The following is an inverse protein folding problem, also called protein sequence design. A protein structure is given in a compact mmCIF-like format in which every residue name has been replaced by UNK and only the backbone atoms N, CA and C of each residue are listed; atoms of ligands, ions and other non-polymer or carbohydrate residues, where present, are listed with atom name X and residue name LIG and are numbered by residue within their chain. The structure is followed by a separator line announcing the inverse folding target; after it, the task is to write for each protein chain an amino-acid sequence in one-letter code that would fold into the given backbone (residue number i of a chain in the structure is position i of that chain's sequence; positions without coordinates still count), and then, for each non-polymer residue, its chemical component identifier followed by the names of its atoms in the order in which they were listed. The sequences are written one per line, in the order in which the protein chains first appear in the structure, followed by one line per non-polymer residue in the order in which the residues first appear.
data_IF_472091538046
#
_entry.id   IF_472091538046
#
_cell.length_a   1.000
_cell.length_b   1.000
_cell.length_c   1.000
_cell.angle_alpha   90.00
_cell.angle_beta   90.00
_cell.angle_gamma   90.00
#
_symmetry.space_group_name_H-M   'P 1'
#
loop_
_entity.id
_entity.type
_entity.pdbx_description
1 polymer ?
#
# COMPACT_ATOMS: atom_id res chain seq x y z
N UNK A 1 -6.12 17.76 -0.67
CA UNK A 1 -4.94 16.52 -1.04
C UNK A 1 -5.05 15.92 -0.30
N UNK A 2 -4.65 16.17 1.01
CA UNK A 2 -4.39 15.85 2.46
C UNK A 2 -5.20 14.76 3.09
N UNK A 3 -6.72 15.33 2.62
CA UNK A 3 -7.73 14.36 2.86
C UNK A 3 -8.03 13.52 2.13
N UNK A 4 -7.42 13.20 0.87
CA UNK A 4 -7.11 12.52 -0.14
C UNK A 4 -6.09 11.44 0.40
N UNK A 5 -5.13 11.94 0.62
CA UNK A 5 -4.19 10.50 1.41
C UNK A 5 -4.57 10.23 2.18
N UNK A 6 -5.03 10.70 3.32
CA UNK A 6 -5.71 10.31 4.83
C UNK A 6 -6.46 9.21 4.85
N UNK A 7 -7.56 9.60 3.53
CA UNK A 7 -8.83 8.59 2.84
C UNK A 7 -7.88 7.11 2.39
N UNK A 8 -6.98 7.79 1.39
CA UNK A 8 -6.81 6.28 0.79
C UNK A 8 -6.08 5.26 1.56
N UNK A 9 -5.25 5.99 2.47
CA UNK A 9 -4.47 5.65 3.63
C UNK A 9 -5.82 4.73 4.85
N UNK A 10 -6.13 4.87 5.04
CA UNK A 10 -7.34 4.57 5.74
C UNK A 10 -7.90 3.55 5.32
N UNK A 11 -8.92 3.58 3.86
CA UNK A 11 -9.35 2.65 3.17
C UNK A 11 -8.71 1.65 2.89
N UNK A 12 -6.86 1.80 2.96
CA UNK A 12 -5.97 0.44 2.66
C UNK A 12 -5.98 -0.38 4.18
N UNK A 13 -5.99 0.33 5.30
CA UNK A 13 -5.80 -0.25 6.78
C UNK A 13 -7.03 -0.96 7.16
N UNK A 14 -8.29 -0.32 6.35
CA UNK A 14 -9.90 -1.23 6.91
C UNK A 14 -10.10 -2.34 6.09
N UNK A 15 -9.86 -2.02 4.82
CA UNK A 15 -9.33 -3.42 3.46
C UNK A 15 -7.93 -4.54 4.95
N UNK A 16 -7.10 -4.08 5.29
CA UNK A 16 -6.29 -5.35 5.83
C UNK A 16 -7.28 -5.81 7.33
N UNK A 17 -8.35 -4.68 7.51
CA UNK A 17 -9.10 -5.24 9.02
C UNK A 17 -9.85 -6.44 7.83
N UNK A 18 -10.94 -6.41 7.29
CA UNK A 18 -11.87 -7.26 6.35
C UNK A 18 -11.01 -8.57 6.07
N UNK A 19 -10.02 -8.17 5.92
CA UNK A 19 -9.15 -8.98 5.37
C UNK A 19 -8.40 -10.12 6.57
N UNK A 20 -7.99 -9.43 7.93
CA UNK A 20 -7.85 -10.03 8.87
C UNK A 20 -8.52 -10.67 9.88
N UNK A 21 -10.13 -10.46 9.81
CA UNK A 21 -11.06 -10.37 10.81
C UNK A 21 -11.89 -11.64 9.73
N UNK A 22 -11.12 -12.31 8.97
CA UNK A 22 -11.64 -13.29 8.32
C UNK A 22 -13.52 -13.07 7.27
N UNK A 23 -13.25 -11.56 7.18
CA UNK A 23 -14.95 -10.88 6.58
C UNK A 23 -14.71 -10.55 5.08
N UNK A 24 -13.76 -11.50 3.98
CA UNK A 24 -13.60 -10.65 2.83
C UNK A 24 -14.48 -11.30 1.92
N UNK A 25 -15.18 -12.47 2.32
CA UNK A 25 -16.39 -12.77 1.53
C UNK A 25 -17.49 -12.94 2.73
N UNK A 26 -18.07 -11.72 3.42
CA UNK A 26 -18.78 -11.40 4.19
C UNK A 26 -20.30 -11.43 3.14
N UNK A 27 -19.72 -10.92 2.03
CA UNK A 27 -20.38 -10.48 0.91
C UNK A 27 -20.00 -11.21 -0.18
N UNK A 28 -20.86 -12.01 -0.71
CA UNK A 28 -20.60 -13.25 -1.88
C UNK A 28 -20.85 -12.25 -3.13
N UNK A 29 -21.18 -11.40 -3.90
CA UNK A 29 -21.78 -10.92 -4.83
C UNK A 29 -20.99 -9.29 -5.27
N UNK A 30 -20.72 -9.25 -6.07
CA UNK A 30 -20.31 -7.64 -6.48
C UNK A 30 -21.53 -7.60 -8.29
N UNK A 31 -21.68 -6.09 -8.01
CA UNK A 31 -21.61 -4.81 -6.86
C UNK A 31 -22.30 -4.63 -5.59
N UNK A 32 -23.47 -5.82 -5.51
CA UNK A 32 -24.39 -5.99 -4.61
C UNK A 32 -23.36 -7.06 -3.64
N UNK A 33 -24.33 -6.89 -2.46
CA UNK A 33 -23.56 -7.83 -1.01
C UNK A 33 -23.60 -9.80 -1.16
N UNK A 34 -24.97 -9.55 -1.68
CA UNK A 34 -25.60 -10.89 -2.29
C UNK A 34 -26.72 -10.81 -2.96
N UNK A 35 -27.16 -11.95 -3.82
CA UNK A 35 -28.32 -11.77 -5.11
C UNK A 35 -29.20 -11.25 -4.29
N UNK A 36 -29.97 -11.59 -3.12
CA UNK A 36 -31.49 -10.48 -3.13
C UNK A 36 -31.43 -8.66 -2.55
N UNK A 37 -29.68 -8.36 -1.47
CA UNK A 37 -29.43 -7.32 -1.34
C UNK A 37 -28.32 -6.92 -1.50
N UNK A 38 -28.27 -5.61 -1.98
CA UNK A 38 -27.33 -4.55 -2.49
C UNK A 38 -26.49 -4.38 -1.29
N UNK A 39 -27.22 -3.73 -0.47
CA UNK A 39 -26.30 -3.63 1.09
C UNK A 39 -26.85 -4.64 1.84
N UNK A 40 -26.16 -4.99 2.66
CA UNK A 40 -26.43 -6.14 3.96
C UNK A 40 -25.79 -6.32 4.92
N UNK A 41 -25.97 -5.96 6.36
CA UNK A 41 -25.47 -6.15 7.41
C UNK A 41 -25.71 -6.36 8.70
N UNK A 42 -26.37 -7.98 8.45
CA UNK A 42 -27.24 -8.70 9.17
C UNK A 42 -26.34 -10.03 10.34
N UNK A 43 -24.52 -9.44 9.40
CA UNK A 43 -24.01 -10.85 10.31
C UNK A 43 -22.30 -9.28 10.13
N UNK A 44 -21.47 -10.12 11.08
CA UNK A 44 -20.71 -9.05 11.42
C UNK A 44 -19.85 -9.39 10.36
N UNK A 45 -19.82 -10.52 9.46
CA UNK A 45 -18.74 -10.31 8.49
C UNK A 45 -19.12 -9.70 7.84
N UNK A 46 -20.28 -9.47 7.20
CA UNK A 46 -20.96 -8.77 6.16
C UNK A 46 -20.67 -7.20 6.54
N UNK A 47 -21.14 -7.23 7.40
CA UNK A 47 -20.91 -5.53 8.13
C UNK A 47 -19.63 -5.16 7.94
N UNK A 48 -18.69 -5.76 8.53
CA UNK A 48 -17.72 -5.49 8.09
C UNK A 48 -17.29 -4.90 6.82
N UNK A 49 -17.26 -6.01 5.85
CA UNK A 49 -16.84 -5.84 4.83
C UNK A 49 -17.85 -4.28 3.82
N UNK A 50 -19.29 -4.78 4.26
CA UNK A 50 -19.98 -3.40 3.59
C UNK A 50 -19.46 -2.29 3.95
N UNK A 51 -18.80 -2.13 5.40
CA UNK A 51 -18.44 -0.88 5.77
C UNK A 51 -17.27 -0.26 4.87
N UNK A 52 -16.78 -1.31 5.27
CA UNK A 52 -15.27 -0.75 4.10
C UNK A 52 -15.82 -0.68 2.65
N UNK A 53 -16.58 -1.01 1.74
CA UNK A 53 -16.91 -0.98 0.35
C UNK A 53 -17.79 0.57 0.08
N UNK A 54 -18.75 0.56 1.62
CA UNK A 54 -19.11 2.37 1.72
C UNK A 54 -18.27 3.11 1.69
N UNK A 55 -17.13 2.56 2.69
CA UNK A 55 -15.93 3.69 2.77
C UNK A 55 -15.43 4.01 1.57
N UNK A 56 -15.38 3.58 0.38
CA UNK A 56 -15.07 3.97 -0.57
C UNK A 56 -15.35 4.98 -2.11
N UNK A 57 -17.05 5.39 -1.00
CA UNK A 57 -17.56 6.64 -1.71
C UNK A 57 -16.98 7.87 -1.01
N UNK A 58 -16.37 7.50 0.22
CA UNK A 58 -15.81 8.66 0.78
C UNK A 58 -14.24 9.16 0.26
N UNK A 59 -13.47 7.69 -0.08
CA UNK A 59 -12.61 7.62 -0.82
C UNK A 59 -12.79 8.17 -2.15
N UNK A 60 -13.85 8.47 -3.21
CA UNK A 60 -14.43 8.54 -4.30
C UNK A 60 -14.48 10.13 -4.33
N UNK A 61 -15.50 10.61 -3.47
CA UNK A 61 -15.24 11.88 -3.03
C UNK A 61 -14.26 13.08 -2.75
N UNK A 62 -13.37 12.29 -2.05
CA UNK A 62 -12.37 13.34 -1.51
C UNK A 62 -11.25 13.09 -2.74
N UNK A 63 -10.69 12.30 -3.92
CA UNK A 63 -10.18 12.15 -5.18
C UNK A 63 -10.87 13.05 -5.85
N UNK A 64 -11.91 13.06 -6.31
CA UNK A 64 -12.87 13.78 -7.16
C UNK A 64 -12.63 15.40 -6.27
N UNK A 65 -13.05 15.55 -5.35
CA UNK A 65 -12.57 17.12 -4.64
C UNK A 65 -10.86 17.58 -4.84
N UNK A 66 -9.85 16.46 -5.20
CA UNK A 66 -8.60 16.44 -5.33
C UNK A 66 -8.45 17.01 -6.75
N UNK A 67 -9.32 16.41 -7.29
CA UNK A 67 -8.94 17.04 -9.16
C UNK A 67 -9.98 18.23 -9.36
N UNK A 68 -10.93 18.47 -8.51
CA UNK A 68 -11.83 19.57 -8.69
C UNK A 68 -10.49 20.84 -8.26
N UNK A 69 -10.00 20.97 -6.77
CA UNK A 69 -9.24 21.82 -6.05
C UNK A 69 -8.04 21.86 -7.11
N UNK A 70 -7.53 20.80 -7.85
CA UNK A 70 -6.45 21.10 -8.95
C UNK A 70 -6.35 22.08 -10.00
N UNK A 71 -7.83 21.71 -10.51
CA UNK A 71 -7.86 22.68 -11.62
C UNK A 71 -8.68 24.25 -11.13
N UNK A 72 -8.91 24.28 -9.95
CA UNK A 72 -9.28 25.54 -9.53
C UNK A 72 -8.01 26.54 -8.92
N UNK A 73 -6.92 25.99 -8.73
CA UNK A 73 -6.06 26.31 -8.31
C UNK A 73 -4.93 27.41 -9.03
N UNK A 74 -4.79 28.61 -8.73
CA UNK A 74 -3.80 29.55 -9.49
C UNK A 74 -2.22 29.99 -8.59
N UNK A 75 -1.54 30.12 -9.45
CA UNK A 75 -1.46 29.52 -10.54
C UNK A 75 -1.91 28.02 -10.98
N UNK A 76 -2.32 27.61 -12.33
CA UNK A 76 -2.50 26.28 -12.31
C UNK A 76 -1.27 25.20 -12.92
N UNK A 77 -1.20 24.17 -11.90
CA UNK A 77 -0.15 23.37 -12.05
C UNK A 77 -0.42 21.98 -12.82
N UNK A 78 0.12 21.75 -14.06
CA UNK A 78 -0.48 20.36 -14.86
C UNK A 78 -0.17 19.29 -14.42
N UNK A 79 1.16 19.37 -13.22
CA UNK A 79 1.52 18.09 -12.55
C UNK A 79 0.35 17.19 -11.08
N UNK A 80 -0.07 18.85 -11.00
CA UNK A 80 -0.86 18.50 -9.65
C UNK A 80 -2.08 17.92 -10.63
N UNK A 81 -2.60 18.08 -11.56
CA UNK A 81 -3.80 17.68 -12.60
C UNK A 81 -3.46 16.21 -12.40
N UNK A 82 -2.37 16.16 -13.39
CA UNK A 82 -1.95 14.52 -14.15
C UNK A 82 -2.03 13.49 -12.68
N UNK A 83 -1.29 14.27 -11.67
CA UNK A 83 -1.43 13.12 -10.31
C UNK A 83 -2.89 13.04 -10.17
N UNK A 84 -3.44 13.83 -9.61
CA UNK A 84 -4.96 13.80 -9.50
C UNK A 84 -6.08 13.01 -10.50
N UNK A 85 -5.73 12.84 -11.32
CA UNK A 85 -6.35 12.08 -12.24
C UNK A 85 -5.81 10.87 -11.98
N UNK A 86 -4.41 10.68 -12.06
CA UNK A 86 -3.70 9.26 -11.46
C UNK A 86 -4.59 8.73 -10.06
N UNK A 87 -4.99 9.61 -9.55
CA UNK A 87 -5.90 9.21 -8.30
C UNK A 87 -7.13 8.05 -8.47
N UNK A 88 -7.97 9.30 -9.67
CA UNK A 88 -9.52 8.51 -10.40
C UNK A 88 -8.75 7.45 -11.00
N UNK A 89 -8.13 7.30 -11.82
CA UNK A 89 -8.10 5.39 -11.94
C UNK A 89 -7.47 4.97 -11.42
N UNK A 90 -6.69 5.02 -10.21
CA UNK A 90 -6.31 4.16 -8.97
C UNK A 90 -7.69 3.80 -8.29
N UNK A 91 -8.58 4.59 -8.22
CA UNK A 91 -9.64 4.12 -7.64
C UNK A 91 -10.53 3.23 -8.04
N UNK A 92 -10.79 3.77 -10.03
CA UNK A 92 -11.61 2.67 -10.63
C UNK A 92 -10.78 1.35 -11.29
N UNK A 93 -9.69 1.22 -10.77
CA UNK A 93 -8.90 -0.25 -11.11
C UNK A 93 -9.25 -0.90 -9.80
N UNK A 94 -9.36 -0.24 -8.61
CA UNK A 94 -9.66 -0.73 -7.15
C UNK A 94 -10.80 -1.45 -6.76
N UNK A 95 -11.65 -0.34 -7.67
CA UNK A 95 -13.15 -0.64 -7.16
C UNK A 95 -13.34 -1.99 -8.76
N UNK A 96 -12.57 -2.46 -9.64
CA UNK A 96 -13.02 -3.44 -10.47
C UNK A 96 -11.86 -4.58 -10.59
N UNK A 97 -10.84 -4.45 -9.83
CA UNK A 97 -9.89 -5.63 -9.29
C UNK A 97 -10.98 -6.04 -7.65
N UNK A 98 -11.17 -5.00 -7.14
CA UNK A 98 -11.89 -5.44 -5.45
C UNK A 98 -13.06 -6.30 -6.28
N UNK A 99 -14.04 -6.20 -7.12
CA UNK A 99 -14.62 -6.80 -7.95
C UNK A 99 -14.37 -8.37 -7.74
N UNK A 100 -13.26 -8.46 -8.74
CA UNK A 100 -13.05 -9.74 -9.18
C UNK A 100 -12.08 -10.38 -7.59
N UNK A 101 -11.72 -9.89 -6.93
CA UNK A 101 -11.23 -10.48 -5.76
C UNK A 101 -12.58 -11.37 -5.16
N UNK A 102 -13.72 -10.35 -4.88
CA UNK A 102 -15.00 -10.88 -4.48
C UNK A 102 -15.23 -12.42 -5.57
N UNK A 103 -15.67 -11.98 -6.68
CA UNK A 103 -16.10 -13.05 -7.55
C UNK A 103 -15.03 -14.06 -8.04
N UNK A 104 -13.86 -13.92 -7.64
CA UNK A 104 -13.21 -15.43 -7.75
C UNK A 104 -12.68 -16.19 -6.44
N UNK A 105 -13.68 -15.85 -5.13
CA UNK A 105 -13.46 -16.63 -3.82
C UNK A 105 -11.70 -15.99 -3.38
N UNK A 106 -11.98 -14.73 -3.18
CA UNK A 106 -10.53 -14.22 -2.77
C UNK A 106 -8.76 -14.64 -3.28
N UNK A 107 -9.43 -15.14 -4.99
CA UNK A 107 -8.10 -15.56 -5.38
C UNK A 107 -6.83 -14.93 -5.33
N UNK A 108 -5.83 -15.41 -4.74
CA UNK A 108 -4.33 -15.39 -4.08
C UNK A 108 -3.75 -14.09 -5.39
N UNK A 109 -3.79 -14.16 -6.94
CA UNK A 109 -3.38 -13.29 -7.74
C UNK A 109 -4.21 -12.17 -7.92
N UNK A 110 -5.47 -12.10 -7.47
CA UNK A 110 -6.08 -10.75 -7.36
C UNK A 110 -5.95 -10.22 -6.05
N UNK A 111 -5.80 -11.28 -4.89
CA UNK A 111 -5.77 -10.21 -3.57
C UNK A 111 -4.51 -9.22 -3.55
N UNK A 112 -2.87 -9.63 -4.47
CA UNK A 112 -1.95 -9.27 -4.16
C UNK A 112 -2.14 -8.27 -5.64
N UNK A 113 -2.67 -7.95 -6.90
CA UNK A 113 -2.63 -7.10 -7.67
C UNK A 113 -3.28 -5.88 -6.89
N UNK A 114 -4.32 -6.16 -6.07
CA UNK A 114 -5.42 -5.02 -5.49
C UNK A 114 -4.51 -4.72 -3.95
N UNK A 115 -3.49 -5.00 -3.68
CA UNK A 115 -2.65 -4.95 -2.48
C UNK A 115 -1.74 -4.12 -3.33
N UNK A 116 -1.13 -4.47 -4.47
CA UNK A 116 -0.34 -3.60 -5.09
C UNK A 116 -1.04 -2.59 -5.93
N UNK A 117 -2.01 -2.14 -6.48
CA UNK A 117 -2.41 -0.98 -6.50
C UNK A 117 -2.45 0.04 -5.86
N UNK A 118 -2.91 -0.88 -4.86
CA UNK A 118 -3.45 0.19 -3.44
C UNK A 118 -1.58 1.18 -2.98
N UNK A 119 -1.10 0.21 -3.39
CA UNK A 119 0.33 0.93 -2.60
C UNK A 119 1.21 2.27 -3.79
N UNK A 120 0.62 1.64 -5.27
CA UNK A 120 0.98 3.04 -6.39
C UNK A 120 0.07 3.72 -5.81
N UNK A 121 -1.48 3.54 -5.77
CA UNK A 121 -2.30 4.71 -5.48
C UNK A 121 -2.04 5.58 -3.98
N UNK A 122 -1.23 5.06 -2.66
CA UNK A 122 -1.03 5.83 -1.97
C UNK A 122 0.72 6.80 -2.48
N UNK A 123 1.06 5.78 -2.84
CA UNK A 123 2.65 6.44 -3.28
C UNK A 123 2.07 8.01 -4.22
N UNK A 124 1.29 7.39 -5.14
CA UNK A 124 0.27 9.04 -5.75
C UNK A 124 -0.02 10.31 -4.99
N UNK A 125 -1.19 9.75 -4.17
CA UNK A 125 -1.77 10.46 -3.33
C UNK A 125 -0.65 11.27 -2.05
N UNK A 126 0.47 10.75 -1.69
CA UNK A 126 1.67 11.03 -1.20
C UNK A 126 2.14 12.18 -1.83
N UNK A 127 2.61 11.50 -3.57
CA UNK A 127 3.61 12.24 -3.92
C UNK A 127 2.38 13.79 -4.32
N UNK A 128 0.89 13.64 -4.46
CA UNK A 128 0.42 14.51 -4.34
C UNK A 128 0.16 15.86 -4.02
N UNK A 129 -0.11 15.10 -2.94
CA UNK A 129 0.27 16.16 -1.44
C UNK A 129 1.49 16.73 -0.89
N UNK A 130 2.49 15.91 -1.25
CA UNK A 130 3.88 16.55 -0.95
C UNK A 130 4.20 17.49 -1.85
N UNK A 131 3.75 17.42 -3.28
CA UNK A 131 3.63 18.63 -4.17
C UNK A 131 2.98 20.28 -4.11
N UNK A 132 1.42 19.36 -3.48
CA UNK A 132 0.84 20.68 -3.58
C UNK A 132 0.84 21.93 -2.25
N UNK A 133 1.99 21.08 -1.23
CA UNK A 133 2.03 22.06 -0.22
C UNK A 133 3.90 22.68 0.19
N UNK A 134 4.41 21.91 -1.47
CA UNK A 134 6.03 22.55 -1.45
C UNK A 134 6.29 22.72 -2.63
N UNK A 135 7.53 24.14 -2.93
CA UNK A 135 7.61 24.44 -4.16
C UNK A 135 8.10 22.68 -5.49
N UNK A 136 8.34 22.81 -6.31
CA UNK A 136 8.24 21.34 -6.97
C UNK A 136 9.59 20.88 -6.93
N UNK A 137 9.37 19.38 -6.93
CA UNK A 137 10.72 18.66 -6.24
C UNK A 137 12.07 18.54 -7.37
N UNK A 138 11.62 19.30 -8.95
CA UNK A 138 12.50 19.48 -9.91
C UNK A 138 13.83 19.76 -9.57
N UNK A 139 14.13 20.89 -8.94
CA UNK A 139 15.13 21.63 -7.95
C UNK A 139 15.93 20.71 -7.36
N UNK A 140 15.63 19.66 -6.57
CA UNK A 140 15.96 18.68 -5.71
C UNK A 140 16.72 17.53 -6.47
N UNK A 141 16.03 17.10 -7.41
CA UNK A 141 16.20 15.84 -8.42
C UNK A 141 17.81 16.17 -9.25
N UNK A 142 17.63 17.80 -9.61
CA UNK A 142 19.27 18.25 -10.08
C UNK A 142 20.33 18.64 -9.16
N UNK A 143 19.95 18.27 -8.24
CA UNK A 143 21.31 18.24 -7.23
C UNK A 143 21.70 17.21 -6.76
N UNK A 144 21.18 16.04 -7.38
CA UNK A 144 22.06 14.67 -6.75
C UNK A 144 23.19 14.56 -7.44
N UNK A 145 24.02 14.16 -6.95
CA UNK A 145 25.43 13.90 -7.70
C UNK A 145 25.28 12.72 -8.75
N UNK A 146 25.96 12.75 -9.75
CA UNK A 146 26.17 12.17 -10.80
C UNK A 146 26.37 10.65 -10.49
N UNK A 147 25.21 9.79 -10.82
CA UNK A 147 24.85 8.55 -10.31
C UNK A 147 23.90 8.61 -9.27
N UNK A 148 23.42 9.43 -8.28
CA UNK A 148 22.33 9.43 -7.19
C UNK A 148 21.15 9.21 -7.46
N UNK A 149 20.65 9.51 -9.09
CA UNK A 149 19.49 8.94 -9.42
C UNK A 149 19.68 7.37 -9.72
N UNK A 150 20.42 6.71 -10.36
CA UNK A 150 20.90 5.86 -10.49
C UNK A 150 20.53 4.70 -9.10
N UNK A 151 20.85 5.24 -7.98
CA UNK A 151 20.64 4.50 -6.81
C UNK A 151 19.32 4.79 -6.06
N UNK A 152 19.15 5.96 -6.12
CA UNK A 152 17.78 5.66 -5.78
C UNK A 152 16.63 4.99 -7.03
N UNK A 153 16.99 4.92 -7.71
CA UNK A 153 16.29 3.74 -9.09
C UNK A 153 16.28 2.32 -8.25
N UNK A 154 17.31 2.14 -7.75
CA UNK A 154 17.91 0.63 -7.30
C UNK A 154 17.37 0.50 -6.02
N UNK A 155 17.17 1.51 -4.89
CA UNK A 155 16.57 1.40 -3.82
C UNK A 155 15.23 0.99 -4.28
N UNK A 156 14.36 1.37 -5.16
CA UNK A 156 12.91 1.75 -5.56
C UNK A 156 12.66 -0.08 -5.72
N UNK A 157 13.41 -0.28 -6.68
CA UNK A 157 13.25 -1.67 -7.37
C UNK A 157 13.74 -2.38 -6.30
N UNK A 158 14.37 -2.79 -5.53
CA UNK A 158 14.81 -3.51 -4.64
C UNK A 158 13.75 -3.53 -3.55
N UNK A 159 13.56 -2.38 -2.96
CA UNK A 159 12.36 -2.35 -2.28
C UNK A 159 10.94 -2.60 -2.85
N UNK A 160 10.58 -2.32 -4.26
CA UNK A 160 9.15 -3.30 -4.71
C UNK A 160 9.36 -4.73 -4.99
N UNK A 161 10.26 -5.22 -4.94
CA UNK A 161 10.76 -6.71 -4.41
C UNK A 161 10.69 -7.38 -3.42
N UNK A 162 10.86 -6.26 -2.38
CA UNK A 162 10.39 -6.55 -1.08
C UNK A 162 9.08 -6.78 -0.59
N UNK A 163 8.46 -5.77 -1.36
CA UNK A 163 6.90 -5.78 -0.70
C UNK A 163 5.84 -6.81 -1.94
N UNK A 164 6.60 -7.09 -3.29
CA UNK A 164 5.66 -8.28 -4.01
C UNK A 164 6.23 -9.88 -3.63
N UNK A 165 7.57 -9.93 -2.55
CA UNK A 165 7.32 -11.05 -1.77
C UNK A 165 6.82 -11.27 -0.46
N UNK A 166 6.45 -9.75 0.06
CA UNK A 166 5.82 -10.33 1.24
C UNK A 166 4.19 -10.22 0.79
N UNK A 167 3.90 -9.67 -0.64
CA UNK A 167 2.43 -10.39 -0.49
C UNK A 167 2.02 -11.66 -1.18
N UNK A 168 3.07 -12.25 -1.99
CA UNK A 168 3.11 -13.51 -1.54
C UNK A 168 3.35 -14.63 -0.32
N UNK A 169 3.92 -13.69 0.81
CA UNK A 169 3.92 -14.34 2.16
C UNK A 169 2.24 -14.17 2.61
N UNK A 170 1.62 -13.10 2.14
CA UNK A 170 0.40 -12.71 2.75
C UNK A 170 -0.71 -13.69 1.78
N UNK A 171 -0.21 -14.77 0.86
CA UNK A 171 -1.16 -14.87 -0.03
C UNK A 171 -1.09 -16.55 0.29
N UNK A 172 0.34 -16.91 0.77
CA UNK A 172 0.28 -18.27 1.77
C UNK A 172 0.28 -18.34 3.08
N UNK A 173 -0.19 -17.38 3.45
CA UNK A 173 0.23 -17.63 5.00
C UNK A 173 -1.80 -17.88 5.36
N UNK A 174 -1.78 -17.85 6.86
CA UNK A 174 -3.14 -18.35 7.13
C UNK A 174 -4.01 -17.40 7.11
N UNK A 175 -4.28 -16.11 7.30
CA UNK A 175 -4.75 -14.60 7.04
C UNK A 175 -5.50 -14.54 5.60
N UNK A 176 -6.20 -15.51 4.58
CA UNK A 176 -6.22 -15.02 3.63
C UNK A 176 -7.81 -13.90 3.47
N UNK A 177 -8.71 -13.74 4.78
CA UNK A 177 -9.57 -12.91 4.24
C UNK A 177 -10.72 -13.78 4.85
N UNK A 178 -10.64 -15.06 4.77
CA UNK A 178 -11.59 -16.28 4.52
C UNK A 178 -10.98 -17.73 5.26
N UNK A 179 -12.24 -18.56 5.83
CA UNK A 179 -11.26 -19.98 6.04
C UNK A 179 -11.35 -20.38 5.09
N UNK A 180 -12.21 -20.51 4.10
CA UNK A 180 -12.16 -21.08 2.29
C UNK A 180 -11.46 -20.83 1.37
N UNK A 181 -10.83 -19.79 1.73
CA UNK A 181 -10.03 -18.51 0.38
C UNK A 181 -8.73 -19.54 0.17
N UNK A 182 -8.86 -19.29 -1.33
CA UNK A 182 -7.47 -20.11 -1.87
C UNK A 182 -6.27 -19.17 -1.44
N UNK A 183 -5.46 -20.04 -1.41
CA UNK A 183 -3.93 -20.17 -0.73
C UNK A 183 -3.26 -20.75 -2.06
N UNK A 184 -2.04 -19.82 -2.04
CA UNK A 184 -0.42 -20.65 -2.99
C UNK A 184 -0.11 -21.65 -2.52
N UNK A 185 0.11 -22.96 -2.86
CA UNK A 185 0.42 -24.44 -2.04
C UNK A 185 1.96 -24.26 -1.73
N UNK A 186 2.87 -23.12 -1.58
CA UNK A 186 4.44 -22.99 -1.46
C UNK A 186 3.87 -23.33 0.60
N UNK A 187 5.21 -23.69 0.75
CA UNK A 187 5.77 -23.82 2.09
C UNK A 187 5.85 -22.16 2.53
N UNK A 188 4.65 -21.81 3.76
CA UNK A 188 5.39 -20.87 3.91
C UNK A 188 6.73 -19.99 4.66
N UNK A 189 6.97 -21.49 4.89
CA UNK A 189 8.64 -21.00 5.60
C UNK A 189 9.80 -20.16 4.19
N UNK A 190 9.55 -21.27 2.90
CA UNK A 190 10.00 -20.45 2.03
C UNK A 190 9.86 -19.47 1.49
N UNK A 191 8.74 -18.80 1.64
CA UNK A 191 8.87 -17.74 1.03
C UNK A 191 8.88 -16.50 2.00
N UNK A 192 8.37 -16.62 3.12
CA UNK A 192 8.92 -16.17 3.94
C UNK A 192 10.33 -16.04 4.02
N UNK A 193 11.50 -16.85 3.87
CA UNK A 193 12.80 -16.86 3.74
C UNK A 193 12.92 -16.16 2.83
N UNK A 194 12.44 -15.92 1.63
CA UNK A 194 12.62 -15.46 0.03
C UNK A 194 12.16 -13.86 0.67
N UNK A 195 11.26 -13.62 1.13
CA UNK A 195 10.99 -12.23 1.81
C UNK A 195 11.73 -11.32 2.88
N UNK A 196 12.41 -12.27 3.60
CA UNK A 196 13.14 -12.03 4.58
C UNK A 196 14.95 -11.57 3.56
N UNK A 197 15.18 -12.47 2.84
CA UNK A 197 16.35 -12.05 2.11
C UNK A 197 16.04 -11.33 1.63
N UNK A 198 14.98 -10.32 0.93
CA UNK A 198 14.62 -9.16 0.22
C UNK A 198 15.00 -8.05 1.32
N UNK A 199 13.99 -8.27 2.49
CA UNK A 199 14.37 -6.98 2.87
C UNK A 199 15.45 -6.59 3.72
N UNK A 200 16.42 -8.03 3.93
CA UNK A 200 18.10 -7.71 3.99
C UNK A 200 18.61 -6.91 3.47
N UNK A 201 18.53 -7.60 2.08
CA UNK A 201 19.06 -6.78 1.03
C UNK A 201 18.54 -5.08 0.62
N UNK A 202 17.43 -4.90 1.41
CA UNK A 202 16.97 -3.68 0.93
C UNK A 202 17.29 -2.89 2.36
N UNK A 203 17.66 -3.17 3.52
CA UNK A 203 18.00 -2.59 4.73
C UNK A 203 20.04 -2.36 4.43
N UNK A 204 20.34 -3.04 4.05
CA UNK A 204 21.49 -3.46 3.68
C UNK A 204 22.03 -2.19 2.71
N UNK A 205 21.03 -1.82 1.51
CA UNK A 205 21.11 -1.07 0.64
C UNK A 205 20.94 0.25 0.79
N UNK A 206 20.15 0.23 1.99
CA UNK A 206 19.55 1.75 2.67
C UNK A 206 21.18 2.26 3.58
N UNK A 207 21.47 1.37 4.29
CA UNK A 207 22.52 2.13 5.11
C UNK A 207 23.85 2.29 4.10
N UNK A 208 23.99 1.24 3.10
CA UNK A 208 25.75 1.46 1.94
C UNK A 208 25.19 2.96 1.25
N UNK A 209 23.55 3.37 1.00
CA UNK A 209 23.33 4.70 0.41
C UNK A 209 23.47 5.89 1.49
N UNK A 210 23.33 5.60 2.97
CA UNK A 210 23.07 6.45 3.89
C UNK A 210 24.65 6.76 3.74
N UNK A 211 25.72 5.80 3.99
CA UNK A 211 27.12 6.13 4.46
C UNK A 211 27.55 6.98 3.04
N UNK A 212 26.94 6.23 1.86
CA UNK A 212 27.78 6.85 0.46
C UNK A 212 27.02 8.19 0.53
N UNK A 213 25.54 8.45 0.45
CA UNK A 213 25.24 9.96 1.21
C UNK A 213 26.02 11.48 1.64
N UNK A 214 26.48 10.91 2.64
CA UNK A 214 27.36 11.92 3.63
C UNK A 214 28.41 12.44 2.66
N UNK A 215 28.85 12.50 1.08
CA UNK A 215 29.66 12.88 0.50
C UNK A 215 29.36 13.96 -0.11
N UNK A 216 27.76 13.73 -0.51
CA UNK A 216 27.35 14.70 -1.45
C UNK A 216 25.66 15.16 -1.11
N UNK A 217 25.00 14.54 -0.39
CA UNK A 217 23.95 14.86 0.11
C UNK A 217 23.92 15.98 1.14
N UNK A 218 22.45 16.20 0.80
CA UNK A 218 22.20 17.72 2.18
C UNK A 218 21.47 17.03 3.19
N UNK A 219 21.60 17.77 4.41
CA UNK A 219 21.08 17.54 5.82
C UNK A 219 19.35 16.56 5.22
N UNK A 220 18.81 16.91 4.45
CA UNK A 220 16.98 16.79 4.48
C UNK A 220 17.41 15.19 3.83
N UNK A 221 18.39 15.02 2.75
CA UNK A 221 18.15 13.86 2.37
C UNK A 221 18.74 12.63 2.98
N UNK A 222 19.39 13.30 3.64
CA UNK A 222 20.38 12.20 4.91
C UNK A 222 19.60 12.06 6.39
N UNK A 223 19.09 13.17 6.99
CA UNK A 223 17.47 12.77 7.60
C UNK A 223 16.99 11.81 6.97
N UNK A 224 16.15 11.95 5.88
CA UNK A 224 15.32 11.22 5.42
C UNK A 224 15.77 9.77 4.86
N UNK A 225 16.78 9.65 4.67
CA UNK A 225 17.31 7.86 4.60
C UNK A 225 17.47 7.70 5.69
N UNK A 226 18.15 8.25 6.76
CA UNK A 226 17.93 7.48 8.22
C UNK A 226 16.32 7.35 8.58
N UNK A 227 15.65 8.09 8.25
CA UNK A 227 14.23 7.88 8.68
C UNK A 227 13.69 6.56 8.13
N UNK A 228 13.94 6.26 6.49
CA UNK A 228 13.75 5.60 6.01
C UNK A 228 14.52 4.26 6.83
N UNK A 229 15.97 4.27 7.07
CA UNK A 229 16.46 3.25 7.66
C UNK A 229 15.53 2.60 9.34
N UNK A 230 15.24 3.19 9.57
CA UNK A 230 14.64 3.48 11.13
C UNK A 230 13.24 2.52 10.88
N UNK A 231 12.75 2.98 10.28
CA UNK A 231 11.35 2.14 9.86
C UNK A 231 11.47 0.69 9.22
N UNK A 232 12.43 0.69 8.37
CA UNK A 232 12.90 -0.43 7.95
C UNK A 232 13.02 -1.28 9.01
N UNK A 233 14.03 -1.23 9.76
CA UNK A 233 14.95 -1.60 10.94
C UNK A 233 12.92 -2.06 11.76
N UNK A 234 12.31 -1.37 11.89
CA UNK A 234 11.20 -1.73 12.68
C UNK A 234 9.97 -2.67 11.95
N UNK A 235 9.80 -2.22 10.80
CA UNK A 235 9.01 -3.27 9.65
C UNK A 235 9.85 -4.61 9.98
N UNK A 236 11.41 -4.85 9.80
CA UNK A 236 11.42 -6.00 9.70
C UNK A 236 11.82 -6.70 11.45
N UNK A 237 11.92 -5.92 12.45
CA UNK A 237 11.47 -6.44 13.31
C UNK A 237 10.01 -7.22 14.28
N UNK A 238 9.31 -6.33 13.66
CA UNK A 238 7.42 -6.82 13.43
C UNK A 238 7.27 -8.03 12.69
N UNK A 239 7.98 -8.21 11.71
CA UNK A 239 7.96 -8.78 10.55
C UNK A 239 8.35 -10.63 10.87
N UNK A 240 9.88 -10.67 11.42
CA UNK A 240 10.88 -11.77 12.01
C UNK A 240 9.70 -12.41 13.37
N UNK A 241 9.33 -11.27 14.45
CA UNK A 241 8.31 -11.67 15.28
C UNK A 241 7.11 -12.15 15.57
N UNK A 242 6.54 -11.74 14.32
CA UNK A 242 5.33 -12.24 13.83
C UNK A 242 5.35 -13.82 12.82
N UNK A 243 6.92 -14.24 12.71
CA UNK A 243 7.04 -15.15 11.88
C UNK A 243 7.51 -15.99 13.07
N UNK A 244 7.82 -15.66 14.12
CA UNK A 244 8.06 -16.75 15.29
C UNK A 244 7.59 -16.75 16.05
N UNK A 245 6.25 -16.07 16.59
CA UNK A 245 4.98 -16.08 17.38
C UNK A 245 4.00 -16.90 16.44
N UNK A 246 4.31 -17.71 15.16
CA UNK A 246 2.79 -18.34 14.71
C UNK A 246 1.77 -17.16 14.14
N UNK A 247 2.14 -16.13 13.32
CA UNK A 247 1.09 -14.83 12.47
C UNK A 247 0.46 -14.59 13.36
N UNK A 248 0.50 -13.87 14.83
CA UNK A 248 -0.42 -13.75 15.10
C UNK A 248 -1.32 -11.84 14.23
N UNK A 249 -2.54 -12.23 14.22
CA UNK A 249 -3.45 -10.74 13.57
C UNK A 249 -3.05 -9.40 13.66
N UNK A 250 -2.64 -9.23 15.36
CA UNK A 250 -2.07 -7.98 15.30
C UNK A 250 -0.98 -8.07 14.80
N UNK A 251 0.34 -8.26 14.93
CA UNK A 251 1.64 -8.15 14.67
C UNK A 251 0.98 -8.16 13.03
N UNK A 252 1.01 -8.70 12.37
CA UNK A 252 0.15 -9.01 10.90
C UNK A 252 -0.32 -7.28 10.70
N UNK A 253 -1.38 -6.98 11.38
CA UNK A 253 -2.25 -5.72 11.14
C UNK A 253 -0.85 -4.63 11.35
N UNK A 254 -0.33 -4.86 12.54
CA UNK A 254 0.63 -3.79 12.60
C UNK A 254 1.92 -3.31 11.52
N UNK A 255 2.07 -4.67 10.86
CA UNK A 255 3.19 -5.00 9.54
C UNK A 255 2.71 -4.11 8.09
N UNK A 256 1.39 -4.49 8.11
CA UNK A 256 0.56 -3.90 7.02
C UNK A 256 0.96 -2.38 7.33
N UNK A 257 0.29 -1.89 8.37
CA UNK A 257 -0.01 -0.16 8.92
C UNK A 257 1.38 0.17 8.49
N UNK A 258 2.62 -0.17 8.68
CA UNK A 258 3.73 0.36 9.00
C UNK A 258 4.56 -0.10 7.33
N UNK A 259 4.05 -0.75 6.67
CA UNK A 259 4.18 -0.78 5.05
C UNK A 259 3.43 -0.20 3.91
N UNK A 260 2.36 0.62 4.69
CA UNK A 260 1.78 1.62 3.76
C UNK A 260 1.96 3.01 4.54
N UNK A 261 2.97 3.29 5.26
CA UNK A 261 3.11 4.43 6.57
C UNK A 261 4.33 5.15 5.66
#
# INVERSE_FOLDING_TARGET
MGIALASVCLIVFTGALVRLTGSGLGCTDWPRCNETKFVDVSTGHTMIEQVNRLFTGVVSASVIAAVLLSYLRKPRRADLVKLSWGLIIGVLAQVVIGGIVVLTGLNPFANMAHFLVSIILVTNAFILYRRSTNHPPAAYIRRLAPGGSSLLMMLAVISAIAVVTGTIVTATGPHAGDENAVRFGFALTSVARLHGLAVILTVAFIVYLAVKAKKWADKKFIDAIQTLLVVSCFQAAIGYTQYFTGVPVILVAAHIIGAVS
#
